data_IF_842963880213
#
_entry.id   IF_842963880213
#
_cell.length_a   1.000
_cell.length_b   1.000
_cell.length_c   1.000
_cell.angle_alpha   90.00
_cell.angle_beta   90.00
_cell.angle_gamma   90.00
#
_symmetry.space_group_name_H-M   'P 1'
#
loop_
_entity.id
_entity.type
_entity.pdbx_description
1 polymer ?
#
# COMPACT_ATOMS: atom_id res chain seq x y z
N UNK A 1 -22.78 -4.36 -1.61
CA UNK A 1 -22.30 -5.59 -0.48
C UNK A 1 -21.03 -5.14 0.75
N UNK A 2 -20.41 -3.99 0.11
CA UNK A 2 -19.28 -3.30 1.01
C UNK A 2 -19.51 -2.60 2.20
N UNK A 3 -21.02 -2.05 2.03
CA UNK A 3 -21.35 -1.10 3.50
C UNK A 3 -21.75 -1.99 4.90
N UNK A 4 -22.05 -3.55 4.73
CA UNK A 4 -22.13 -3.76 6.15
C UNK A 4 -20.80 -3.32 6.23
N UNK A 5 -19.44 -4.39 6.05
CA UNK A 5 -18.12 -4.25 6.64
C UNK A 5 -17.78 -2.37 7.11
N UNK A 6 -17.92 -1.66 6.24
CA UNK A 6 -17.94 -0.04 6.17
C UNK A 6 -18.37 0.40 7.81
N UNK A 7 -19.77 -0.18 7.52
CA UNK A 7 -20.57 -0.10 9.18
C UNK A 7 -19.60 -0.67 10.44
N UNK A 8 -19.18 -1.61 9.70
CA UNK A 8 -18.35 -1.93 11.25
C UNK A 8 -17.44 -1.87 11.26
N UNK A 9 -16.71 -1.02 10.76
CA UNK A 9 -15.32 -0.47 11.00
C UNK A 9 -15.31 0.60 11.33
N UNK A 10 -16.27 1.56 10.77
CA UNK A 10 -16.80 2.87 11.34
C UNK A 10 -17.01 2.78 12.97
N UNK A 11 -18.25 1.46 13.37
CA UNK A 11 -18.32 1.52 15.29
C UNK A 11 -17.29 1.12 15.65
N UNK A 12 -16.26 -0.22 15.38
CA UNK A 12 -15.25 -0.58 15.82
C UNK A 12 -14.39 0.98 15.92
N UNK A 13 -14.11 1.55 14.85
CA UNK A 13 -13.35 2.83 14.90
C UNK A 13 -13.58 4.06 16.57
N UNK A 14 -15.20 4.19 16.16
CA UNK A 14 -15.66 4.96 17.21
C UNK A 14 -15.57 4.41 18.84
N UNK A 15 -15.53 3.01 18.64
CA UNK A 15 -15.68 2.34 20.47
C UNK A 15 -13.60 2.51 20.66
N UNK A 16 -13.03 2.01 19.86
CA UNK A 16 -11.27 2.26 20.01
C UNK A 16 -10.96 3.86 20.00
N UNK A 17 -11.51 4.54 19.45
CA UNK A 17 -11.23 5.55 19.60
C UNK A 17 -10.17 6.22 18.70
N UNK A 18 -9.60 7.15 18.70
CA UNK A 18 -8.76 7.86 17.70
C UNK A 18 -7.24 7.29 17.75
N UNK A 19 -6.83 7.37 19.21
CA UNK A 19 -5.48 6.96 19.25
C UNK A 19 -5.10 5.43 19.12
N UNK A 20 -6.26 4.34 19.20
CA UNK A 20 -6.40 2.93 19.18
C UNK A 20 -7.08 2.61 17.98
N UNK A 21 -6.83 3.30 16.87
CA UNK A 21 -7.52 2.92 15.25
C UNK A 21 -6.60 3.89 14.68
N UNK A 22 -6.06 3.23 13.23
CA UNK A 22 -6.20 4.31 12.03
C UNK A 22 -6.82 3.68 10.91
N UNK A 23 -7.33 4.74 10.12
CA UNK A 23 -8.05 4.53 8.58
C UNK A 23 -6.97 4.84 7.69
N UNK A 24 -5.88 4.22 7.10
CA UNK A 24 -6.03 3.84 5.64
C UNK A 24 -6.44 3.84 4.75
N UNK A 25 -6.48 4.82 3.60
CA UNK A 25 -7.55 5.01 2.57
C UNK A 25 -6.35 4.72 1.07
N UNK A 26 -6.60 3.51 0.38
CA UNK A 26 -5.82 3.02 -1.03
C UNK A 26 -6.79 4.14 -2.16
N UNK A 27 -5.99 4.45 -2.55
CA UNK A 27 -6.44 4.89 -3.60
C UNK A 27 -6.21 5.05 -4.79
N UNK A 28 -6.25 5.64 -6.46
CA UNK A 28 -5.89 5.72 -7.59
C UNK A 28 -5.42 7.44 -8.21
N UNK A 29 -4.42 7.57 -8.51
CA UNK A 29 -4.22 8.98 -9.53
C UNK A 29 -3.55 8.45 -10.77
N UNK A 30 -4.61 8.22 -11.42
CA UNK A 30 -4.42 8.26 -13.05
C UNK A 30 -3.57 9.14 -13.50
N UNK A 31 -2.49 8.50 -14.48
CA UNK A 31 -2.07 9.56 -15.63
C UNK A 31 -2.85 9.57 -16.40
N UNK A 32 -3.24 10.59 -17.27
CA UNK A 32 -3.87 10.85 -18.30
C UNK A 32 -2.88 11.21 -19.26
N UNK A 33 -2.74 10.12 -20.50
CA UNK A 33 -1.90 10.36 -20.98
C UNK A 33 -2.11 11.23 -22.12
N UNK A 34 -3.32 11.82 -22.40
CA UNK A 34 -3.62 12.67 -23.54
C UNK A 34 -3.44 14.15 -22.82
N UNK A 35 -3.72 14.07 -21.38
CA UNK A 35 -3.48 15.73 -20.82
C UNK A 35 -2.05 16.17 -20.32
N UNK A 36 -1.19 15.04 -20.49
CA UNK A 36 0.50 14.62 -19.81
C UNK A 36 0.26 15.12 -18.27
N UNK A 37 -1.23 14.72 -16.98
CA UNK A 37 -1.12 15.18 -16.27
C UNK A 37 -1.46 14.08 -15.34
N UNK A 38 -1.54 14.02 -13.65
CA UNK A 38 -2.09 13.20 -12.85
C UNK A 38 -3.49 14.08 -12.57
N UNK A 39 -4.22 12.54 -12.34
CA UNK A 39 -5.51 13.55 -12.38
C UNK A 39 -6.13 13.02 -10.28
N UNK A 40 -6.52 14.34 -9.60
CA UNK A 40 -6.46 13.82 -8.07
C UNK A 40 -8.17 13.54 -8.26
N UNK A 41 -9.26 14.07 -9.11
CA UNK A 41 -10.77 13.66 -8.95
C UNK A 41 -11.06 12.38 -8.63
N UNK A 42 -10.44 11.20 -8.86
CA UNK A 42 -10.99 9.97 -8.75
C UNK A 42 -10.61 9.68 -6.88
N UNK A 43 -9.42 10.25 -6.26
CA UNK A 43 -8.99 9.86 -4.94
C UNK A 43 -10.18 10.59 -4.58
N UNK A 44 -10.26 12.04 -4.59
CA UNK A 44 -11.25 13.28 -4.14
C UNK A 44 -12.76 12.28 -3.82
N UNK A 45 -12.79 11.76 -4.87
CA UNK A 45 -14.56 11.13 -4.72
C UNK A 45 -14.50 9.97 -4.28
N UNK A 46 -13.57 9.10 -4.40
CA UNK A 46 -13.41 7.74 -3.49
C UNK A 46 -13.39 8.29 -1.90
N UNK A 47 -12.86 9.15 -1.39
CA UNK A 47 -12.51 9.82 -0.21
C UNK A 47 -13.79 10.44 -0.02
N UNK A 48 -14.97 11.07 -0.78
CA UNK A 48 -16.12 11.46 -0.01
C UNK A 48 -17.27 10.52 -0.22
N UNK A 49 -16.75 9.21 -0.40
CA UNK A 49 -17.45 8.19 -0.54
C UNK A 49 -17.35 7.59 0.72
N UNK A 50 -16.32 7.59 0.74
CA UNK A 50 -15.90 7.31 2.55
C UNK A 50 -16.05 7.87 4.00
N UNK A 51 -16.18 9.08 3.84
CA UNK A 51 -16.94 10.34 4.58
C UNK A 51 -18.25 10.31 4.98
N UNK A 52 -19.22 9.73 3.43
CA UNK A 52 -20.45 9.53 3.50
C UNK A 52 -21.06 8.30 4.54
N UNK A 53 -19.95 7.57 4.42
CA UNK A 53 -20.10 6.64 5.44
C UNK A 53 -19.71 6.74 6.85
N UNK A 54 -19.32 7.67 7.40
CA UNK A 54 -18.42 8.11 8.47
C UNK A 54 -17.18 7.87 9.32
N UNK A 55 -16.45 8.10 7.72
CA UNK A 55 -15.02 7.24 8.42
C UNK A 55 -14.49 8.57 7.61
N UNK A 56 -13.33 9.02 7.80
CA UNK A 56 -12.40 9.93 8.31
C UNK A 56 -10.96 9.25 7.97
N UNK A 57 -10.85 9.17 6.55
CA UNK A 57 -8.81 8.53 6.31
C UNK A 57 -7.87 9.08 7.32
N UNK A 58 -6.90 8.68 7.87
CA UNK A 58 -5.82 9.34 8.37
C UNK A 58 -4.97 9.07 7.85
N UNK A 59 -4.70 8.31 6.65
CA UNK A 59 -3.65 8.45 5.55
C UNK A 59 -4.57 8.19 4.63
N UNK A 60 -3.68 8.93 2.97
CA UNK A 60 -4.25 8.09 1.50
C UNK A 60 -2.84 7.62 0.86
N UNK A 61 -3.06 6.55 0.70
CA UNK A 61 -1.99 5.50 -0.03
C UNK A 61 -2.19 5.80 -1.47
N UNK A 62 -1.91 6.66 -2.40
CA UNK A 62 -1.92 6.80 -3.79
C UNK A 62 -1.13 6.45 -4.42
N UNK A 63 -2.11 5.34 -4.70
CA UNK A 63 -1.43 4.40 -6.51
C UNK A 63 -0.62 5.29 -7.37
N UNK A 64 0.08 4.97 -8.12
CA UNK A 64 0.46 5.97 -9.50
C UNK A 64 1.51 5.75 -9.98
N UNK A 65 1.44 6.11 -11.52
CA UNK A 65 2.34 5.29 -12.62
C UNK A 65 3.55 6.70 -12.24
N UNK A 66 3.22 7.42 -11.48
CA UNK A 66 4.07 8.64 -11.73
C UNK A 66 4.35 9.43 -10.69
N UNK A 67 5.08 9.95 -10.17
CA UNK A 67 5.81 10.29 -9.11
C UNK A 67 4.73 11.60 -8.33
N UNK A 68 4.24 12.16 -7.43
CA UNK A 68 3.14 12.56 -6.76
C UNK A 68 3.94 13.93 -6.56
N UNK A 69 4.09 15.25 -7.41
CA UNK A 69 4.60 16.91 -7.07
C UNK A 69 4.28 17.17 -5.71
N UNK A 70 4.75 18.13 -5.09
CA UNK A 70 4.52 18.56 -3.72
C UNK A 70 2.77 19.23 -4.30
N UNK A 71 2.69 19.49 -5.53
CA UNK A 71 1.77 20.70 -5.65
C UNK A 71 0.31 19.57 -5.39
N UNK A 72 0.47 18.31 -6.21
CA UNK A 72 -0.71 17.33 -6.26
C UNK A 72 -0.71 16.67 -4.88
N UNK A 73 0.06 16.41 -4.21
CA UNK A 73 0.10 15.94 -2.62
C UNK A 73 -0.59 17.09 -1.88
N UNK A 74 -0.23 18.13 -1.61
CA UNK A 74 -0.82 19.72 -1.05
C UNK A 74 -2.49 19.30 -1.72
N UNK A 75 -2.70 18.82 -3.01
CA UNK A 75 -4.57 19.11 -3.60
C UNK A 75 -4.96 18.40 -2.66
N UNK A 76 -4.36 16.73 -2.98
CA UNK A 76 -5.14 15.60 -1.74
C UNK A 76 -5.47 15.86 -0.94
N UNK A 77 -4.35 16.73 -0.02
CA UNK A 77 -4.19 16.81 1.51
C UNK A 77 -5.32 17.88 2.12
N UNK A 78 -5.64 18.73 0.90
CA UNK A 78 -6.46 19.91 0.84
C UNK A 78 -7.76 19.53 0.89
N UNK A 79 -8.09 18.67 0.06
CA UNK A 79 -8.98 18.22 -0.63
C UNK A 79 -9.91 17.21 -0.10
N UNK A 80 -9.14 15.89 1.09
CA UNK A 80 -9.66 15.08 1.76
C UNK A 80 -9.46 15.11 3.21
N UNK A 81 -8.86 16.36 3.91
CA UNK A 81 -8.89 17.07 4.89
C UNK A 81 -7.77 15.82 5.44
N UNK A 82 -6.18 15.53 5.49
CA UNK A 82 -5.75 14.69 5.44
C UNK A 82 -4.34 15.74 6.05
N UNK A 83 -3.48 15.25 6.21
CA UNK A 83 -2.33 16.34 6.68
C UNK A 83 -1.18 15.72 5.38
N UNK A 84 -0.74 16.92 4.80
CA UNK A 84 0.17 16.59 3.56
C UNK A 84 0.97 15.52 3.69
N UNK A 85 1.86 14.89 5.23
CA UNK A 85 2.59 14.11 5.62
C UNK A 85 2.39 12.63 5.24
N UNK A 86 0.70 12.62 5.56
CA UNK A 86 -0.60 11.64 5.21
C UNK A 86 -0.56 11.33 3.43
N UNK A 87 0.13 12.01 3.12
CA UNK A 87 -0.29 11.36 1.10
C UNK A 87 0.52 10.74 0.78
N UNK A 88 0.75 9.50 1.65
CA UNK A 88 1.78 8.54 0.95
C UNK A 88 1.65 7.94 -0.59
N UNK A 89 3.09 8.02 -1.37
CA UNK A 89 3.33 7.57 -2.52
C UNK A 89 3.22 6.25 -2.53
N UNK A 90 2.36 5.45 -3.83
CA UNK A 90 2.73 4.40 -4.27
C UNK A 90 2.61 4.11 -5.61
N UNK A 91 3.97 4.21 -5.91
CA UNK A 91 4.09 3.95 -7.48
C UNK A 91 4.15 2.83 -7.64
N UNK A 92 3.72 2.28 -8.96
CA UNK A 92 3.81 1.07 -9.61
C UNK A 92 5.16 -0.25 -9.38
N UNK A 93 5.32 -0.99 -8.87
CA UNK A 93 6.58 -1.95 -8.46
C UNK A 93 6.27 -3.04 -9.34
N UNK A 94 7.59 -3.43 -9.96
CA UNK A 94 8.13 -4.67 -10.58
C UNK A 94 7.38 -5.99 -9.68
N UNK A 95 7.55 -6.05 -8.65
CA UNK A 95 6.69 -6.86 -8.07
C UNK A 95 6.30 -6.25 -6.30
N UNK A 96 5.20 -7.20 -5.73
CA UNK A 96 4.37 -7.22 -4.97
C UNK A 96 5.41 -7.26 -3.51
N UNK A 97 6.45 -7.69 -3.64
CA UNK A 97 7.73 -7.47 -2.32
C UNK A 97 8.56 -6.57 -2.52
N UNK A 98 8.19 -5.07 -3.61
CA UNK A 98 9.22 -4.20 -3.24
C UNK A 98 8.50 -2.99 -2.36
N UNK A 99 6.68 -3.36 -2.29
CA UNK A 99 5.83 -2.87 -1.64
C UNK A 99 6.46 -2.08 -0.36
N UNK A 100 6.85 -3.26 0.29
CA UNK A 100 7.32 -2.73 1.81
C UNK A 100 8.39 -1.68 2.19
N UNK A 101 9.26 -1.90 1.47
CA UNK A 101 10.48 -1.03 0.92
C UNK A 101 10.12 0.47 0.52
N UNK A 102 9.04 0.77 -0.60
CA UNK A 102 8.35 1.83 -1.37
C UNK A 102 7.91 2.21 0.03
N UNK A 103 6.90 1.49 1.33
CA UNK A 103 6.50 2.17 2.01
C UNK A 103 6.65 2.84 3.30
N UNK A 104 8.30 2.30 3.56
CA UNK A 104 8.93 2.42 4.32
C UNK A 104 9.50 4.07 3.87
N UNK A 105 10.07 4.14 2.75
CA UNK A 105 10.58 5.54 1.93
C UNK A 105 9.61 6.77 2.14
N UNK A 106 8.59 5.96 1.97
CA UNK A 106 7.58 7.52 2.42
C UNK A 106 7.25 7.59 3.69
N UNK A 107 7.90 7.15 4.57
CA UNK A 107 7.61 7.31 6.09
C UNK A 107 6.42 6.75 6.70
N UNK A 108 5.69 5.61 6.15
CA UNK A 108 4.20 5.30 6.70
C UNK A 108 4.38 4.66 8.02
N UNK A 109 5.65 4.06 8.40
CA UNK A 109 6.11 3.06 9.58
C UNK A 109 6.02 4.19 10.77
N UNK A 110 6.56 5.48 10.97
CA UNK A 110 6.87 6.61 11.51
C UNK A 110 5.40 7.28 11.97
N UNK A 111 4.39 7.84 10.36
CA UNK A 111 3.41 8.29 10.72
C UNK A 111 2.53 7.34 11.77
N UNK A 112 2.41 6.14 11.22
CA UNK A 112 1.45 4.64 12.04
C UNK A 112 1.90 5.07 13.86
N UNK A 113 3.49 4.96 13.76
CA UNK A 113 3.52 4.81 15.26
C UNK A 113 3.76 6.32 15.94
N UNK A 114 3.38 7.86 15.29
CA UNK A 114 3.17 8.77 15.94
C UNK A 114 1.65 9.06 16.61
N UNK A 115 0.57 7.99 15.43
CA UNK A 115 -0.48 8.23 15.51
C UNK A 115 -0.79 7.48 16.44
N UNK A 116 -0.36 6.17 16.78
CA UNK A 116 -1.24 5.42 17.66
C UNK A 116 -0.33 5.20 18.84
N UNK A 117 0.85 5.82 18.74
CA UNK A 117 1.37 5.71 20.14
C UNK A 117 1.85 6.83 21.39
N UNK A 118 2.14 7.00 22.35
CA UNK A 118 2.23 8.35 23.23
C UNK A 118 3.98 8.34 22.93
N UNK A 119 4.48 9.44 22.98
CA UNK A 119 5.82 9.71 23.10
C UNK A 119 6.74 8.89 23.74
N UNK A 120 6.41 8.26 25.01
CA UNK A 120 7.14 7.27 26.42
C UNK A 120 6.79 5.81 25.39
N UNK A 121 5.84 5.62 24.87
CA UNK A 121 5.81 4.31 23.97
C UNK A 121 6.75 4.22 22.32
N UNK A 122 6.85 5.29 22.16
CA UNK A 122 7.49 5.71 20.59
C UNK A 122 9.29 5.25 21.11
N UNK A 123 9.70 5.07 22.25
CA UNK A 123 10.72 5.34 22.15
C UNK A 123 11.21 3.24 21.95
N UNK A 124 10.21 2.56 22.53
CA UNK A 124 10.29 1.01 22.16
C UNK A 124 10.07 0.96 20.28
N UNK A 125 10.01 2.05 19.25
CA UNK A 125 9.92 2.13 18.22
C UNK A 125 10.99 2.86 17.36
N UNK A 126 11.93 2.99 18.45
CA UNK A 126 13.05 4.42 17.76
C UNK A 126 14.06 3.79 16.70
N UNK A 127 14.31 2.43 17.18
CA UNK A 127 15.12 1.88 16.35
C UNK A 127 14.45 1.39 14.76
N UNK A 128 14.82 2.10 13.60
CA UNK A 128 14.62 1.54 11.91
C UNK A 128 14.48 -0.07 11.81
N UNK A 129 13.63 -0.40 11.57
CA UNK A 129 13.55 -2.17 11.10
C UNK A 129 14.72 -2.40 10.43
N UNK A 130 15.09 -3.23 10.61
CA UNK A 130 16.44 -4.46 9.34
C UNK A 130 15.61 -4.94 8.61
N UNK A 131 15.99 -4.38 7.87
CA UNK A 131 15.07 -5.32 6.40
C UNK A 131 16.22 -5.63 5.33
N UNK A 132 17.59 -6.04 5.87
CA UNK A 132 18.64 -6.00 5.14
C UNK A 132 18.06 -7.83 4.52
N UNK A 133 17.87 -8.53 5.40
CA UNK A 133 17.21 -9.84 4.76
C UNK A 133 16.13 -9.76 3.60
N UNK A 134 15.15 -8.83 3.79
CA UNK A 134 13.97 -8.34 2.39
C UNK A 134 14.66 -7.94 1.57
N UNK A 135 15.83 -6.89 1.40
CA UNK A 135 16.47 -6.34 0.29
C UNK A 135 17.69 -7.75 -0.46
N UNK A 136 17.99 -8.49 0.64
CA UNK A 136 18.74 -9.65 0.05
C UNK A 136 17.65 -10.67 -1.15
N UNK A 137 16.57 -10.91 -0.27
CA UNK A 137 15.62 -11.84 -0.79
C UNK A 137 15.32 -10.60 -2.33
N UNK A 138 14.66 -9.49 -2.06
CA UNK A 138 15.03 -9.11 -2.99
C UNK A 138 15.97 -8.81 -4.35
N UNK A 139 17.15 -8.64 -3.66
CA UNK A 139 18.25 -9.06 -5.00
C UNK A 139 18.08 -10.34 -5.66
N UNK A 140 17.79 -11.53 -4.71
CA UNK A 140 17.90 -12.94 -5.03
C UNK A 140 16.58 -13.02 -6.45
N UNK A 141 15.49 -12.75 -6.32
CA UNK A 141 14.41 -12.59 -6.72
C UNK A 141 14.71 -12.02 -8.59
N UNK A 142 15.37 -10.92 -8.34
CA UNK A 142 15.09 -10.01 -9.49
C UNK A 142 16.42 -10.54 -10.53
N UNK A 143 17.24 -11.39 -9.79
CA UNK A 143 18.43 -11.56 -10.34
C UNK A 143 18.57 -13.22 -10.46
N UNK A 144 17.80 -14.11 -10.83
CA UNK A 144 17.62 -15.43 -10.97
C UNK A 144 18.39 -16.32 -11.69
N UNK A 145 19.40 -16.83 -11.47
CA UNK A 145 20.39 -17.82 -11.91
C UNK A 145 20.36 -18.69 -13.08
N UNK A 146 19.02 -18.99 -12.79
CA UNK A 146 18.44 -20.16 -13.27
C UNK A 146 16.98 -20.27 -14.05
N UNK A 147 16.50 -20.84 -14.50
CA UNK A 147 15.11 -21.16 -15.31
C UNK A 147 14.53 -22.14 -15.25
N UNK A 148 13.36 -22.59 -14.30
CA UNK A 148 12.92 -24.14 -14.32
C UNK A 148 11.53 -23.78 -14.71
N UNK A 149 11.32 -24.61 -16.06
CA UNK A 149 9.51 -24.41 -16.35
C UNK A 149 8.89 -25.65 -15.73
N UNK A 150 7.86 -25.21 -15.00
CA UNK A 150 6.89 -25.97 -14.26
C UNK A 150 5.37 -25.85 -15.52
N UNK A 151 5.18 -27.14 -15.42
CA UNK A 151 4.06 -27.29 -15.99
C UNK A 151 2.35 -27.24 -14.71
N UNK A 152 2.10 -26.37 -14.95
CA UNK A 152 0.32 -26.25 -13.93
C UNK A 152 -0.66 -26.71 -14.84
N UNK A 153 -0.83 -28.03 -14.49
CA UNK A 153 -2.56 -28.26 -15.42
C UNK A 153 -3.43 -28.24 -14.29
N UNK A 154 -4.59 -27.85 -14.69
CA UNK A 154 -5.89 -27.70 -13.82
C UNK A 154 -6.74 -26.82 -14.87
N UNK A 155 -8.32 -26.69 -14.31
CA UNK A 155 -9.38 -25.95 -15.02
C UNK A 155 -9.22 -24.13 -14.85
N UNK A 156 -9.33 -23.44 -15.82
CA UNK A 156 -9.38 -21.90 -15.75
C UNK A 156 -8.03 -21.75 -15.43
N UNK A 157 -6.71 -22.48 -16.00
CA UNK A 157 -5.62 -21.75 -15.98
C UNK A 157 -5.03 -20.17 -16.91
N UNK A 158 -6.23 -20.28 -17.79
CA UNK A 158 -6.14 -18.70 -18.58
C UNK A 158 -6.60 -17.55 -17.27
N UNK A 159 -6.94 -17.87 -15.89
CA UNK A 159 -7.67 -16.91 -14.96
C UNK A 159 -6.53 -16.75 -13.76
N UNK A 160 -5.53 -16.11 -14.50
CA UNK A 160 -4.02 -16.31 -13.45
C UNK A 160 -4.67 -16.15 -11.79
N UNK A 161 -4.78 -15.25 -11.18
CA UNK A 161 -5.98 -15.20 -10.08
C UNK A 161 -6.32 -16.87 -9.04
N UNK A 162 -6.71 -17.31 -10.25
CA UNK A 162 -6.66 -18.84 -9.51
C UNK A 162 -6.41 -19.48 -8.89
N UNK A 163 -4.80 -19.36 -9.66
CA UNK A 163 -3.93 -20.12 -8.85
C UNK A 163 -2.52 -19.35 -8.43
N UNK A 164 -3.18 -18.21 -8.03
CA UNK A 164 -1.83 -17.35 -7.53
C UNK A 164 -1.20 -17.67 -6.46
N UNK A 165 -1.61 -17.68 -5.26
CA UNK A 165 -0.95 -18.45 -4.09
C UNK A 165 -0.18 -19.83 -4.32
N UNK A 166 -0.21 -20.24 -5.51
CA UNK A 166 -0.07 -21.37 -5.96
C UNK A 166 1.64 -20.96 -6.92
N UNK A 167 1.24 -20.10 -7.85
CA UNK A 167 2.28 -19.49 -8.59
C UNK A 167 3.42 -18.52 -7.37
N UNK A 168 3.14 -17.99 -6.35
CA UNK A 168 3.75 -17.21 -5.46
C UNK A 168 4.24 -17.87 -4.50
N UNK A 169 3.50 -18.86 -4.37
CA UNK A 169 4.79 -20.17 -3.44
C UNK A 169 5.75 -20.90 -4.20
N UNK A 170 5.49 -20.88 -5.85
CA UNK A 170 7.12 -21.43 -6.58
C UNK A 170 7.55 -20.28 -6.54
N UNK A 171 7.68 -18.66 -6.60
CA UNK A 171 8.07 -17.86 -6.67
C UNK A 171 9.23 -17.80 -5.02
N UNK A 172 8.11 -17.56 -4.36
CA UNK A 172 9.52 -17.93 -2.77
C UNK A 172 10.17 -18.82 -2.43
N UNK A 173 9.44 -20.17 -2.87
CA UNK A 173 10.24 -21.65 -2.76
C UNK A 173 12.16 -21.12 -3.77
N UNK A 174 11.50 -20.56 -5.11
CA UNK A 174 12.88 -20.34 -5.86
C UNK A 174 13.90 -19.79 -5.36
N UNK A 175 13.78 -18.07 -4.50
CA UNK A 175 14.42 -17.44 -4.06
C UNK A 175 15.77 -17.60 -3.43
N UNK A 176 15.96 -18.08 -2.47
CA UNK A 176 17.14 -18.93 -1.41
C UNK A 176 17.56 -19.39 -2.53
N UNK A 177 17.59 -20.46 -3.80
CA UNK A 177 18.37 -20.46 -4.35
C UNK A 177 18.55 -20.04 -6.41
N UNK A 178 17.99 -18.78 -5.91
CA UNK A 178 17.91 -17.97 -7.17
C UNK A 178 17.50 -18.16 -8.36
N UNK A 179 16.29 -19.30 -8.49
CA UNK A 179 15.73 -19.90 -9.57
C UNK A 179 14.69 -19.14 -9.86
N UNK A 180 14.11 -19.21 -11.25
CA UNK A 180 12.48 -18.36 -11.36
C UNK A 180 11.93 -19.29 -12.09
#
# INVERSE_FOLDING_TARGET
EAQPYLEAIRQLRNELGPRNSLTSHLTLVPYLRAAGELKTKPTQHSVKELLAHGLQPDTIICRSERSLDADIRRKISLFCNVDQEAVIQMLDAETIYEVPLLLRDEGIGELVVDRLFTEQEQDRFATTPDLDAWIDFLKRLKNPTVTIPIALVGKYVEHQDAYKSITESFILAGVPDEVQ
#
